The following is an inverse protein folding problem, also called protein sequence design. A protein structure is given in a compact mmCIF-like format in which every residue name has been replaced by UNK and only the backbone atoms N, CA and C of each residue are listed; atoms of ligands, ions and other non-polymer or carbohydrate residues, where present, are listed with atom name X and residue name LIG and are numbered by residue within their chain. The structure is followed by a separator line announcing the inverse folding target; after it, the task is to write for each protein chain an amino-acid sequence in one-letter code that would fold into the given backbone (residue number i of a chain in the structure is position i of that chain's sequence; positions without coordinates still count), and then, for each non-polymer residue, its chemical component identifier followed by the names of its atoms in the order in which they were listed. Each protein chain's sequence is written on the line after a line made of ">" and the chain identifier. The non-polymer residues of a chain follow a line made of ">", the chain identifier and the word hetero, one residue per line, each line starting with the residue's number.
data_IF_204604154180
#
_entry.id   IF_204604154180
#
_cell.length_a   1.000
_cell.length_b   1.000
_cell.length_c   1.000
_cell.angle_alpha   90.00
_cell.angle_beta   90.00
_cell.angle_gamma   90.00
#
_symmetry.space_group_name_H-M   'P 1'
#
loop_
_entity.id
_entity.type
_entity.pdbx_description
1 polymer ?
#
# COMPACT_ATOMS: atom_id res chain seq x y z
N UNK A 1 -2.81 -11.00 7.32
CA UNK A 1 -2.27 -11.00 6.50
C UNK A 1 -1.62 -11.32 5.04
N UNK A 2 -1.92 -12.77 4.63
CA UNK A 2 -1.67 -13.58 4.06
C UNK A 2 -2.65 -13.14 2.66
N UNK A 3 -4.10 -13.17 3.40
CA UNK A 3 -5.40 -13.51 2.80
C UNK A 3 -5.37 -12.11 2.08
N UNK A 4 -5.05 -10.72 2.65
CA UNK A 4 -4.93 -9.35 2.02
C UNK A 4 -3.78 -9.51 1.23
N UNK A 5 -2.56 -9.63 0.95
CA UNK A 5 -1.48 -9.65 0.26
C UNK A 5 -2.36 -10.50 -1.06
N UNK A 6 -2.57 -11.95 -0.61
CA UNK A 6 -2.92 -12.40 -1.84
C UNK A 6 -3.85 -12.38 -2.49
N UNK A 7 -4.91 -10.83 -1.77
CA UNK A 7 -5.73 -10.70 -2.45
C UNK A 7 -5.64 -9.73 -3.57
N UNK A 8 -4.85 -8.42 -2.95
CA UNK A 8 -4.28 -7.50 -3.95
C UNK A 8 -3.34 -7.55 -4.86
N UNK A 9 -2.53 -8.88 -4.69
CA UNK A 9 -1.84 -9.43 -5.70
C UNK A 9 -2.12 -10.02 -6.77
N UNK A 10 -3.76 -10.21 -6.77
CA UNK A 10 -4.69 -11.01 -7.75
C UNK A 10 -5.39 -9.98 -8.79
N UNK A 11 -5.57 -8.60 -8.10
CA UNK A 11 -5.93 -7.50 -8.58
C UNK A 11 -4.84 -6.48 -9.56
N UNK A 12 -4.82 -6.16 -10.64
CA UNK A 12 -3.05 -5.45 -11.37
C UNK A 12 -3.35 -4.43 -10.76
N UNK A 13 -4.48 -3.55 -10.45
CA UNK A 13 -3.92 -2.31 -9.59
C UNK A 13 -5.03 -2.10 -8.88
N UNK A 14 -5.21 -1.40 -7.56
CA UNK A 14 -6.06 -0.79 -6.69
C UNK A 14 -5.55 0.34 -6.29
N UNK A 15 -6.42 0.94 -5.76
CA UNK A 15 -6.20 2.67 -5.78
C UNK A 15 -6.37 3.19 -4.10
N UNK A 16 -5.69 3.90 -3.94
CA UNK A 16 -4.76 4.30 -2.49
C UNK A 16 -5.39 5.96 -2.01
N UNK A 17 -6.32 6.20 -1.28
CA UNK A 17 -6.43 7.69 -1.53
C UNK A 17 -5.90 8.22 -0.19
N UNK A 18 -5.52 8.89 -0.24
CA UNK A 18 -4.56 10.23 0.63
C UNK A 18 -5.24 11.26 0.92
N UNK A 19 -4.51 12.24 1.41
CA UNK A 19 -5.41 13.97 1.58
C UNK A 19 -3.95 14.74 1.08
N UNK A 20 -4.46 15.51 0.64
CA UNK A 20 -4.23 16.55 -0.19
C UNK A 20 -2.75 17.21 1.00
N UNK A 21 -1.61 17.66 0.15
CA UNK A 21 -0.82 18.29 1.29
C UNK A 21 -0.68 19.64 1.91
N UNK A 22 -1.13 20.41 1.04
CA UNK A 22 -1.45 22.31 1.33
C UNK A 22 -3.76 22.43 1.51
N UNK A 23 -3.99 21.20 1.18
CA UNK A 23 -5.67 21.39 1.84
C UNK A 23 -6.16 19.72 2.24
N UNK A 24 -6.57 20.46 3.48
CA UNK A 24 -6.85 18.59 4.48
C UNK A 24 -8.41 18.50 3.97
N UNK A 25 -9.11 19.12 3.27
CA UNK A 25 -10.15 19.30 2.68
C UNK A 25 -10.49 18.20 1.10
N UNK A 26 -9.45 18.31 0.37
CA UNK A 26 -8.98 17.86 -0.75
C UNK A 26 -8.65 15.93 -0.48
N UNK A 27 -9.05 15.07 -0.77
CA UNK A 27 -8.74 13.76 -1.00
C UNK A 27 -8.17 14.06 -2.28
N UNK A 28 -7.17 12.96 -2.39
CA UNK A 28 -6.07 12.48 -3.30
C UNK A 28 -6.14 11.29 -3.76
N UNK A 29 -6.47 10.41 -5.25
CA UNK A 29 -6.24 8.94 -5.57
C UNK A 29 -5.25 8.78 -6.44
N UNK A 30 -4.45 7.47 -6.78
CA UNK A 30 -3.81 7.04 -7.75
C UNK A 30 -3.75 5.45 -7.55
N UNK A 31 -3.47 4.56 -8.75
CA UNK A 31 -3.18 3.04 -8.50
C UNK A 31 -2.30 3.22 -7.56
N UNK A 32 -2.04 1.74 -7.20
CA UNK A 32 -0.76 0.92 -6.78
C UNK A 32 -1.18 -0.40 -7.20
N UNK A 33 -0.14 -0.53 -7.08
CA UNK A 33 -0.05 -2.25 -6.96
C UNK A 33 1.11 -3.68 -6.50
N UNK A 34 2.12 -2.83 -5.96
CA UNK A 34 2.89 -3.60 -5.33
C UNK A 34 1.77 -3.34 -3.57
N UNK A 35 2.75 -4.94 -3.43
CA UNK A 35 1.84 -5.49 -1.72
C UNK A 35 2.59 -6.77 -0.92
N UNK A 36 3.26 -6.79 -0.33
CA UNK A 36 4.22 -7.85 0.25
C UNK A 36 4.24 -8.22 1.92
N UNK A 37 3.80 -9.00 2.32
CA UNK A 37 4.18 -9.18 3.68
C UNK A 37 5.35 -9.67 4.14
N UNK A 38 6.21 -8.73 5.52
CA UNK A 38 7.62 -8.99 5.71
C UNK A 38 7.44 -8.57 7.07
N UNK A 39 8.12 -9.57 7.85
CA UNK A 39 8.18 -9.72 9.45
C UNK A 39 7.07 -8.73 9.72
N UNK A 40 6.13 -9.76 9.96
CA UNK A 40 4.34 -9.25 10.45
C UNK A 40 3.88 -7.88 10.20
N UNK A 41 4.54 -6.90 8.87
CA UNK A 41 4.09 -6.19 8.45
C UNK A 41 3.36 -6.25 6.81
N UNK A 42 2.75 -5.33 6.71
CA UNK A 42 2.23 -4.82 5.10
C UNK A 42 3.05 -3.98 4.76
N UNK A 43 3.46 -4.14 3.69
CA UNK A 43 4.63 -3.16 2.95
C UNK A 43 3.75 -2.45 1.46
N UNK A 44 4.08 -1.52 1.17
CA UNK A 44 3.98 -0.63 -0.17
C UNK A 44 4.92 -0.30 -0.77
N UNK A 45 5.54 0.15 -1.84
CA UNK A 45 6.73 0.68 -2.68
C UNK A 45 5.53 1.71 -3.63
N UNK A 46 6.73 2.95 -3.27
CA UNK A 46 6.25 3.89 -4.04
C UNK A 46 7.78 4.72 -4.82
N UNK A 47 7.38 5.97 -4.97
CA UNK A 47 8.97 6.80 -5.25
C UNK A 47 9.21 7.94 -4.57
N UNK A 48 9.81 8.33 -3.86
CA UNK A 48 10.17 9.59 -2.68
C UNK A 48 9.80 10.79 -3.60
N UNK A 49 9.81 10.61 -4.61
CA UNK A 49 9.68 11.86 -5.41
C UNK A 49 8.02 12.28 -5.86
N UNK A 50 7.14 11.43 -5.44
CA UNK A 50 5.95 11.57 -5.81
C UNK A 50 4.96 11.83 -4.87
N UNK A 51 3.75 12.95 -5.62
CA UNK A 51 3.28 13.83 -4.36
C UNK A 51 2.29 12.43 -3.03
N UNK A 52 2.04 11.22 -3.72
CA UNK A 52 2.00 10.37 -2.49
C UNK A 52 3.07 10.16 -1.74
N UNK A 53 3.76 10.32 -1.47
CA UNK A 53 5.40 10.47 -0.60
C UNK A 53 5.22 11.35 0.44
N UNK A 54 4.79 12.84 0.14
CA UNK A 54 4.70 14.30 0.84
C UNK A 54 3.29 14.24 1.14
N UNK A 55 2.20 13.76 0.70
CA UNK A 55 0.66 13.64 0.75
C UNK A 55 0.75 12.97 2.53
N UNK A 56 1.68 11.75 2.22
CA UNK A 56 1.58 10.74 3.43
C UNK A 56 2.70 10.99 4.90
N UNK A 57 3.51 11.94 4.21
CA UNK A 57 4.55 12.70 5.66
C UNK A 57 3.43 13.42 6.15
N UNK A 58 2.47 14.62 5.74
CA UNK A 58 1.71 15.37 5.99
C UNK A 58 0.64 14.93 6.90
N UNK A 59 -0.02 13.97 6.32
CA UNK A 59 -1.23 13.29 6.72
C UNK A 59 -1.06 11.28 6.18
N UNK A 60 -0.70 10.74 7.63
CA UNK A 60 -0.37 9.75 7.45
C UNK A 60 -1.15 8.55 7.38
N UNK A 61 -2.54 9.18 7.61
CA UNK A 61 -3.83 8.26 7.19
C UNK A 61 -3.99 8.01 5.72
N UNK A 62 -4.46 6.39 5.17
CA UNK A 62 -5.29 6.02 4.24
C UNK A 62 -6.30 5.10 3.93
N UNK A 63 -6.83 5.42 3.00
CA UNK A 63 -7.27 4.25 2.58
C UNK A 63 -6.89 3.60 1.47
N UNK A 64 -7.37 2.28 0.73
CA UNK A 64 -7.16 2.12 -0.41
C UNK A 64 -8.29 1.19 -0.62
N UNK A 65 -9.06 0.86 -2.58
CA UNK A 65 -10.02 -0.14 -2.72
C UNK A 65 -9.74 -0.94 -3.82
N UNK A 66 -9.93 -2.31 -3.48
CA UNK A 66 -9.98 -2.99 -5.30
C UNK A 66 -10.36 -3.97 -5.18
N UNK A 67 -11.38 -3.70 -6.59
CA UNK A 67 -12.08 -4.92 -6.51
C UNK A 67 -11.72 -5.87 -7.73
N UNK A 68 -11.96 -7.05 -7.65
CA UNK A 68 -11.97 -8.14 -9.15
C UNK A 68 -13.27 -8.29 -8.96
N UNK A 69 -14.18 -8.18 -10.31
CA UNK A 69 -15.25 -8.76 -10.69
C UNK A 69 -15.83 -9.93 -10.46
N UNK A 70 -16.61 -10.45 -9.91
CA UNK A 70 -17.49 -11.83 -9.30
C UNK A 70 -16.62 -12.13 -7.86
N UNK A 71 -16.05 -11.28 -7.00
CA UNK A 71 -15.11 -11.70 -5.79
C UNK A 71 -15.66 -9.76 -5.21
N UNK A 72 -15.78 -10.28 -3.77
CA UNK A 72 -15.65 -9.63 -2.64
C UNK A 72 -14.87 -8.55 -3.21
N UNK A 73 -14.93 -7.08 -2.74
CA UNK A 73 -13.98 -5.91 -2.98
C UNK A 73 -13.42 -5.64 -1.30
N UNK A 74 -11.81 -5.68 -1.48
CA UNK A 74 -11.56 -4.94 -0.49
C UNK A 74 -11.33 -3.12 -0.27
N UNK A 75 -11.21 -2.89 1.16
CA UNK A 75 -11.27 -1.87 1.56
C UNK A 75 -10.47 -1.53 3.09
N UNK A 76 -9.10 -1.01 2.67
CA UNK A 76 -7.91 -1.17 3.74
C UNK A 76 -7.96 -0.27 4.43
N UNK A 77 -7.69 0.54 5.10
CA UNK A 77 -7.72 1.82 6.12
C UNK A 77 -6.54 1.37 6.89
N UNK A 78 -5.51 2.27 7.03
CA UNK A 78 -4.63 2.73 8.15
C UNK A 78 -3.47 3.90 8.23
N UNK A 79 -2.70 3.54 8.95
CA UNK A 79 -2.02 4.51 8.75
C UNK A 79 -0.71 4.02 8.15
N UNK A 80 0.00 5.33 7.51
CA UNK A 80 1.15 4.80 6.72
C UNK A 80 2.56 4.86 7.85
N UNK A 81 3.34 4.40 8.23
CA UNK A 81 5.00 4.02 8.48
C UNK A 81 5.86 4.15 7.46
N UNK A 82 6.30 5.19 7.21
CA UNK A 82 7.47 5.79 6.18
C UNK A 82 8.48 5.44 7.04
N UNK A 83 9.16 4.51 6.32
CA UNK A 83 10.62 3.49 6.41
C UNK A 83 11.77 4.55 5.94
N UNK A 84 12.55 4.68 6.58
CA UNK A 84 14.22 4.97 6.54
C UNK A 84 14.61 3.70 5.77
N UNK A 85 15.88 3.84 4.84
CA UNK A 85 16.40 2.98 4.25
C UNK A 85 16.60 1.63 4.90
N UNK A 86 17.00 1.94 6.21
CA UNK A 86 17.99 1.24 7.39
C UNK A 86 16.57 -0.03 7.89
N UNK A 87 15.52 0.49 7.51
CA UNK A 87 14.43 -0.20 7.94
C UNK A 87 13.58 -1.44 6.88
N UNK A 88 14.21 -1.20 6.12
CA UNK A 88 13.23 -1.75 4.92
C UNK A 88 14.67 -3.31 4.64
N UNK A 89 14.03 -4.24 4.80
CA UNK A 89 14.67 -5.33 4.11
C UNK A 89 15.22 -5.58 2.78
N UNK A 90 16.27 -6.43 2.91
CA UNK A 90 16.61 -6.90 1.36
C UNK A 90 15.56 -6.92 0.50
N UNK A 91 14.43 -8.27 1.09
CA UNK A 91 13.88 -8.68 0.78
C UNK A 91 12.81 -8.22 -0.41
N UNK A 92 12.24 -7.14 0.55
CA UNK A 92 11.24 -5.79 -0.07
C UNK A 92 11.72 -5.03 -0.73
N UNK A 93 12.98 -4.58 -0.42
CA UNK A 93 13.65 -4.06 -1.32
C UNK A 93 13.58 -3.93 -2.54
N UNK A 94 14.33 -5.42 -3.18
CA UNK A 94 14.38 -6.64 -4.18
C UNK A 94 12.95 -6.81 -4.79
N UNK A 95 12.00 -7.00 -4.06
CA UNK A 95 11.03 -7.23 -4.37
C UNK A 95 10.11 -5.85 -5.32
N UNK A 96 10.24 -5.05 -4.50
CA UNK A 96 10.08 -3.69 -4.80
C UNK A 96 10.46 -3.34 -6.07
N UNK A 97 11.61 -3.32 -6.28
CA UNK A 97 12.72 -2.83 -7.58
C UNK A 97 12.31 -3.39 -8.50
N UNK A 98 12.00 -4.89 -8.38
CA UNK A 98 11.46 -5.61 -9.66
C UNK A 98 10.37 -5.36 -9.95
N UNK A 99 9.23 -5.21 -9.07
CA UNK A 99 7.92 -4.56 -9.55
C UNK A 99 8.14 -3.26 -10.18
N UNK A 100 8.57 -2.39 -9.66
CA UNK A 100 8.80 -1.15 -9.88
C UNK A 100 8.93 -0.96 -11.64
N UNK A 101 10.59 -1.95 -11.79
CA UNK A 101 11.17 -2.03 -12.97
C UNK A 101 9.99 -2.77 -14.23
N UNK A 102 9.19 -3.81 -13.89
CA UNK A 102 8.00 -4.64 -14.34
C UNK A 102 6.97 -3.60 -15.15
N UNK A 103 6.59 -2.43 -14.22
CA UNK A 103 5.07 -1.63 -14.48
C UNK A 103 5.87 -0.27 -15.31
N UNK A 104 6.99 -0.27 -16.05
CA UNK A 104 7.79 0.62 -16.64
C UNK A 104 8.10 1.58 -15.72
N UNK A 105 8.41 1.80 -14.52
CA UNK A 105 8.91 2.82 -13.44
C UNK A 105 10.49 2.86 -13.42
N UNK A 106 11.24 3.83 -13.76
CA UNK A 106 12.74 4.23 -13.58
C UNK A 106 13.74 4.06 -12.50
N UNK A 107 13.58 2.75 -12.30
CA UNK A 107 14.57 3.07 -11.01
C UNK A 107 16.37 2.24 -11.23
N UNK A 108 17.23 2.93 -10.86
CA UNK A 108 18.58 2.72 -11.49
C UNK A 108 18.71 1.26 -10.87
N UNK A 109 18.58 0.74 -9.47
CA UNK A 109 18.85 -0.04 -8.91
C UNK A 109 18.08 -0.23 -7.19
N UNK A 110 17.53 -1.58 -6.73
CA UNK A 110 17.01 -1.59 -5.73
C UNK A 110 17.55 -0.88 -4.18
N UNK A 111 18.44 -0.24 -5.07
CA UNK A 111 19.24 0.80 -3.94
C UNK A 111 19.25 1.84 -4.13
N UNK A 112 18.20 2.96 -5.32
CA UNK A 112 18.23 3.74 -5.59
C UNK A 112 17.56 4.59 -4.46
N UNK A 113 17.95 6.02 -4.41
CA UNK A 113 17.47 7.13 -3.06
C UNK A 113 16.11 7.33 -3.61
N UNK A 114 15.61 6.72 -4.80
CA UNK A 114 14.14 7.32 -5.46
C UNK A 114 12.79 6.12 -4.50
N UNK A 115 13.76 5.19 -5.19
CA UNK A 115 12.74 3.91 -4.61
C UNK A 115 12.19 4.02 -2.46
N UNK A 116 11.17 4.41 -2.65
CA UNK A 116 10.56 4.13 -1.21
C UNK A 116 9.63 3.34 -0.42
N UNK A 117 9.88 2.79 0.58
CA UNK A 117 8.61 2.33 1.23
C UNK A 117 7.83 2.57 2.54
N UNK A 118 6.55 2.16 2.34
CA UNK A 118 5.53 2.43 3.71
C UNK A 118 5.37 1.13 3.84
N UNK A 119 4.78 0.67 5.88
CA UNK A 119 4.78 -0.49 6.49
C UNK A 119 3.00 0.09 6.71
N UNK A 120 2.30 -0.86 6.93
CA UNK A 120 0.85 -0.11 7.55
C UNK A 120 0.70 -0.44 8.88
N UNK A 121 0.54 0.44 9.75
CA UNK A 121 0.49 0.59 10.95
C UNK A 121 -1.10 0.71 11.61
N UNK A 122 -1.84 -0.09 12.11
CA UNK A 122 -3.29 0.21 12.79
C UNK A 122 -4.33 -0.41 11.69
N UNK A 123 -3.94 -1.08 11.00
CA UNK A 123 -4.43 -1.49 9.88
C UNK A 123 -5.83 -2.06 9.61
N UNK A 124 -7.08 -2.16 9.47
CA UNK A 124 -8.67 -2.67 9.11
C UNK A 124 -8.96 -2.73 7.88
N UNK A 125 -8.77 -4.23 7.36
CA UNK A 125 -9.19 -4.54 5.86
C UNK A 125 -11.15 -5.29 6.06
N UNK A 126 -11.73 -4.52 5.68
CA UNK A 126 -12.76 -5.12 5.01
C UNK A 126 -13.19 -5.86 3.90
N UNK A 127 -13.18 -7.06 3.51
CA UNK A 127 -13.39 -7.60 2.50
C UNK A 127 -15.36 -7.76 2.60
N UNK A 128 -15.80 -6.92 1.45
CA UNK A 128 -17.57 -6.33 1.29
C UNK A 128 -18.05 -6.86 0.16
N UNK A 129 -19.10 -7.65 0.29
CA UNK A 129 -19.87 -8.52 -0.77
C UNK A 129 -21.25 -7.46 -1.14
N UNK A 130 -21.53 -7.70 -2.46
CA UNK A 130 -22.75 -6.66 -3.09
C UNK A 130 -24.45 -7.06 -2.37
N UNK A 131 -24.37 -8.19 -1.44
CA UNK A 131 -25.52 -8.29 -0.92
C UNK A 131 -25.10 -7.52 0.87
N UNK A 132 -24.23 -6.82 1.18
CA UNK A 132 -23.96 -6.18 2.31
C UNK A 132 -23.32 -6.32 2.77
N UNK A 133 -23.14 -7.84 2.92
CA UNK A 133 -22.09 -8.55 3.93
C UNK A 133 -20.69 -7.99 3.95
N UNK A 134 -19.79 -8.04 5.17
CA UNK A 134 -18.42 -7.84 5.23
C UNK A 134 -18.12 -8.57 6.24
N UNK A 135 -16.75 -8.97 6.04
CA UNK A 135 -15.79 -9.35 7.20
C UNK A 135 -14.82 -8.77 7.06
N UNK A 136 -14.30 -8.03 8.51
CA UNK A 136 -13.72 -7.19 9.26
C UNK A 136 -12.19 -8.30 9.54
N UNK A 137 -10.78 -7.73 9.38
CA UNK A 137 -9.48 -7.77 9.52
C UNK A 137 -9.02 -6.68 9.98
N UNK A 138 -8.51 -7.01 11.17
CA UNK A 138 -7.59 -5.86 11.95
C UNK A 138 -5.91 -6.72 11.25
N UNK A 139 -5.07 -5.84 11.07
CA UNK A 139 -4.06 -6.20 10.68
C UNK A 139 -3.04 -6.89 12.08
N UNK A 140 -3.48 -5.67 13.05
CA UNK A 140 -2.88 -6.11 14.75
C UNK A 140 -2.69 -7.54 15.03
N UNK A 141 -4.18 -8.06 14.81
CA UNK A 141 -4.38 -9.19 15.47
C UNK A 141 -3.59 -10.78 14.56
N UNK A 142 -2.91 -10.21 13.56
CA UNK A 142 -2.25 -11.09 12.71
C UNK A 142 -0.59 -11.32 12.84
N UNK A 143 -0.10 -10.45 14.09
CA UNK A 143 1.12 -10.58 14.45
C UNK A 143 1.29 -12.06 15.18
#
# INVERSE_FOLDING_TARGET
>A
MDEIVSYLRRVPAWHLATIDVNDPTQPRVRPFSFAMADAGKLWFCTSRDKDVWFELEAHPKFELSGWKPGECWIVLSGTANLADDAQVSNAVREAGFKHMVGIGEHHSSANDGRLAFFSVEAGTARFCDIDGSERVVKLDDLT
#
